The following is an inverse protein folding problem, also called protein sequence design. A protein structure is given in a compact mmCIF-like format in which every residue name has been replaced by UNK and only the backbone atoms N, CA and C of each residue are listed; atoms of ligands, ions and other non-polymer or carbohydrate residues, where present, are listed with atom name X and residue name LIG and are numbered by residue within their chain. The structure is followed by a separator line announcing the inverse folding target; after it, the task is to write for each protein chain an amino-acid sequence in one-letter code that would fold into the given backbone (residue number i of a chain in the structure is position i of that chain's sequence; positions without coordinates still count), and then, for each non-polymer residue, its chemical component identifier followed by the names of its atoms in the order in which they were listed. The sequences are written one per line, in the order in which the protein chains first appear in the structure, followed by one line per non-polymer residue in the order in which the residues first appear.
data_IF_926122860806
#
_entry.id   IF_926122860806
#
_cell.length_a   1.000
_cell.length_b   1.000
_cell.length_c   1.000
_cell.angle_alpha   90.00
_cell.angle_beta   90.00
_cell.angle_gamma   90.00
#
_symmetry.space_group_name_H-M   'P 1'
#
loop_
_entity.id
_entity.type
_entity.pdbx_description
1 polymer ?
#
# COMPACT_ATOMS: atom_id res chain seq x y z
N UNK A 1 -49.48 -69.14 3.40
CA UNK A 1 -48.80 -69.73 1.74
C UNK A 1 -47.52 -68.97 2.24
N UNK A 2 -46.44 -69.41 2.50
CA UNK A 2 -44.78 -68.36 2.57
C UNK A 2 -44.38 -68.20 1.16
N UNK A 3 -43.84 -66.79 0.78
CA UNK A 3 -43.67 -66.58 -0.57
C UNK A 3 -41.77 -66.85 -0.89
N UNK A 4 -41.85 -67.86 -1.74
CA UNK A 4 -40.71 -68.36 -2.55
C UNK A 4 -39.84 -67.25 -2.95
N UNK A 5 -38.50 -67.16 -1.85
CA UNK A 5 -37.66 -66.62 -2.15
C UNK A 5 -36.59 -67.27 -3.70
N UNK A 6 -36.95 -66.91 -4.63
CA UNK A 6 -36.10 -67.18 -6.13
C UNK A 6 -34.61 -66.83 -5.50
N UNK A 7 -33.60 -67.95 -4.88
CA UNK A 7 -32.47 -67.68 -5.22
C UNK A 7 -31.69 -67.58 -6.31
N UNK A 8 -31.27 -66.11 -7.12
CA UNK A 8 -30.57 -65.81 -8.24
C UNK A 8 -29.77 -66.76 -8.13
N UNK A 9 -29.50 -68.13 -9.46
CA UNK A 9 -27.94 -68.46 -9.65
C UNK A 9 -26.82 -67.56 -10.08
N UNK A 10 -25.68 -67.38 -9.24
CA UNK A 10 -24.95 -66.81 -9.82
C UNK A 10 -24.77 -68.06 -10.78
N UNK A 11 -24.48 -67.37 -12.13
CA UNK A 11 -23.50 -68.09 -13.27
C UNK A 11 -21.78 -68.01 -12.83
N UNK A 12 -21.32 -69.15 -13.43
CA UNK A 12 -19.97 -69.47 -12.88
C UNK A 12 -19.21 -68.20 -14.28
N UNK A 13 -20.13 -67.79 -15.00
CA UNK A 13 -19.45 -66.78 -16.35
C UNK A 13 -19.20 -65.39 -15.33
N UNK A 14 -20.26 -64.93 -14.60
CA UNK A 14 -20.11 -64.29 -13.82
C UNK A 14 -18.70 -63.81 -12.48
N UNK A 15 -18.35 -65.05 -12.50
CA UNK A 15 -17.28 -65.09 -11.25
C UNK A 15 -15.58 -64.73 -12.25
N UNK A 16 -15.89 -64.58 -13.57
CA UNK A 16 -14.93 -65.07 -14.59
C UNK A 16 -14.37 -63.46 -14.91
N UNK A 17 -15.50 -62.81 -15.14
CA UNK A 17 -15.38 -60.92 -15.35
C UNK A 17 -13.83 -60.94 -14.25
N UNK A 18 -12.94 -60.50 -15.22
CA UNK A 18 -11.88 -59.69 -14.34
C UNK A 18 -12.56 -58.89 -14.30
N UNK A 19 -12.15 -58.45 -12.79
CA UNK A 19 -12.55 -57.39 -11.87
C UNK A 19 -11.95 -55.83 -12.24
N UNK A 20 -12.55 -54.84 -12.70
CA UNK A 20 -11.98 -53.40 -13.59
C UNK A 20 -10.98 -53.49 -12.76
N UNK A 21 -10.89 -53.65 -11.46
CA UNK A 21 -9.36 -53.17 -10.75
C UNK A 21 -8.71 -54.03 -11.02
N UNK A 22 -8.43 -55.34 -11.37
CA UNK A 22 -7.72 -56.86 -11.70
C UNK A 22 -6.77 -56.03 -12.92
N UNK A 23 -7.75 -55.55 -13.58
CA UNK A 23 -7.48 -55.34 -14.83
C UNK A 23 -6.47 -53.71 -14.82
N UNK A 24 -7.07 -53.25 -13.66
CA UNK A 24 -6.57 -51.71 -14.12
C UNK A 24 -4.75 -52.09 -13.81
N UNK A 25 -4.63 -52.98 -12.53
CA UNK A 25 -3.64 -53.05 -11.59
C UNK A 25 -2.58 -53.86 -12.87
N UNK A 26 -3.06 -54.68 -13.24
CA UNK A 26 -1.73 -55.64 -14.61
C UNK A 26 -1.69 -54.89 -15.46
N UNK A 27 -2.29 -53.49 -16.09
CA UNK A 27 -2.10 -52.71 -17.00
C UNK A 27 -1.08 -51.37 -16.40
N UNK A 28 -1.30 -51.02 -15.25
CA UNK A 28 -0.19 -50.19 -14.42
C UNK A 28 1.22 -50.83 -14.55
N UNK A 29 1.24 -52.25 -13.80
CA UNK A 29 2.03 -53.14 -13.79
C UNK A 29 3.40 -53.20 -15.36
N UNK A 30 1.85 -53.46 -16.51
CA UNK A 30 2.99 -54.01 -18.00
C UNK A 30 3.30 -52.65 -18.22
N UNK A 31 2.71 -51.10 -17.99
CA UNK A 31 2.96 -50.03 -18.19
C UNK A 31 4.09 -49.93 -17.25
N UNK A 32 4.27 -49.62 -15.98
CA UNK A 32 5.99 -49.64 -15.46
C UNK A 32 7.08 -50.63 -15.70
N UNK A 33 6.89 -51.69 -15.98
CA UNK A 33 7.58 -52.90 -16.45
C UNK A 33 8.38 -52.19 -17.72
N UNK A 34 7.49 -52.19 -18.55
CA UNK A 34 7.87 -51.80 -20.10
C UNK A 34 8.48 -50.34 -20.05
N UNK A 35 8.35 -49.36 -19.33
CA UNK A 35 9.21 -48.31 -19.54
C UNK A 35 9.22 -47.61 -18.03
N UNK A 36 9.97 -48.27 -17.43
CA UNK A 36 10.89 -48.64 -16.18
C UNK A 36 12.22 -47.45 -16.25
N UNK A 37 12.43 -47.35 -17.33
CA UNK A 37 13.52 -45.84 -17.67
C UNK A 37 12.66 -44.93 -17.44
N UNK A 38 11.86 -45.11 -17.48
CA UNK A 38 11.20 -43.32 -18.17
C UNK A 38 10.24 -42.86 -16.91
N UNK A 39 9.54 -43.81 -16.02
CA UNK A 39 9.20 -43.72 -14.98
C UNK A 39 10.03 -43.28 -13.94
N UNK A 40 11.53 -43.95 -13.45
CA UNK A 40 12.36 -43.58 -12.25
C UNK A 40 12.67 -41.93 -13.15
N UNK A 41 13.07 -41.81 -14.12
CA UNK A 41 13.55 -40.40 -14.54
C UNK A 41 12.15 -39.43 -14.58
N UNK A 42 11.45 -39.63 -14.37
CA UNK A 42 9.99 -38.98 -14.17
C UNK A 42 10.14 -38.37 -12.68
N UNK A 43 10.06 -39.34 -12.17
CA UNK A 43 10.04 -39.75 -10.36
C UNK A 43 11.34 -38.16 -9.65
N UNK A 44 12.64 -38.98 -10.48
CA UNK A 44 13.82 -38.13 -9.85
C UNK A 44 13.56 -36.33 -10.38
N UNK A 45 12.94 -35.86 -11.78
CA UNK A 45 12.48 -34.96 -12.05
C UNK A 45 11.69 -34.25 -11.18
N UNK A 46 10.70 -34.92 -10.60
CA UNK A 46 9.34 -34.69 -10.19
C UNK A 46 9.54 -34.27 -8.86
N UNK A 47 10.58 -35.21 -8.23
CA UNK A 47 11.16 -35.13 -6.88
C UNK A 47 11.77 -33.97 -6.46
N UNK A 48 12.72 -33.72 -7.42
CA UNK A 48 13.76 -32.57 -7.64
C UNK A 48 13.18 -31.24 -8.18
N UNK A 49 12.05 -31.08 -8.55
CA UNK A 49 11.29 -29.83 -8.88
C UNK A 49 10.68 -29.70 -7.48
N UNK A 50 10.09 -30.54 -6.66
CA UNK A 50 9.78 -30.30 -5.96
C UNK A 50 10.47 -29.80 -4.52
N UNK A 51 11.79 -30.17 -4.27
CA UNK A 51 12.41 -30.39 -3.49
C UNK A 51 13.45 -29.24 -3.79
N UNK A 52 13.09 -28.18 -5.05
CA UNK A 52 13.45 -26.85 -5.36
C UNK A 52 12.56 -25.51 -4.41
N UNK A 53 11.19 -26.22 -5.17
CA UNK A 53 9.80 -25.38 -5.01
C UNK A 53 9.54 -25.37 -2.88
N UNK A 54 10.05 -26.40 -2.33
CA UNK A 54 10.13 -26.55 -0.78
C UNK A 54 11.47 -25.50 -0.17
N UNK A 55 12.39 -25.73 -0.85
CA UNK A 55 14.01 -24.87 -0.62
C UNK A 55 13.28 -23.33 -1.12
N UNK A 56 13.28 -23.22 -1.83
CA UNK A 56 12.82 -21.88 -1.86
C UNK A 56 11.52 -21.30 -1.27
N UNK A 57 10.96 -21.93 -1.44
CA UNK A 57 9.80 -21.36 -0.18
C UNK A 57 10.35 -21.41 1.12
N UNK A 58 10.85 -22.06 2.02
CA UNK A 58 11.85 -21.80 3.18
C UNK A 58 12.79 -20.89 3.49
N UNK A 59 13.14 -20.59 2.34
CA UNK A 59 14.98 -19.77 1.89
C UNK A 59 14.00 -18.17 2.17
N UNK A 60 12.65 -17.91 1.12
CA UNK A 60 11.70 -16.98 0.97
C UNK A 60 11.45 -16.40 2.06
N UNK A 61 11.16 -17.33 3.02
CA UNK A 61 9.94 -17.29 3.92
C UNK A 61 10.97 -16.72 5.10
N UNK A 62 12.33 -17.37 5.78
CA UNK A 62 13.52 -16.89 6.53
C UNK A 62 13.34 -15.49 5.79
N UNK A 63 14.00 -15.46 5.10
CA UNK A 63 14.42 -14.00 4.51
C UNK A 63 13.70 -12.78 4.46
N UNK A 64 11.93 -13.03 4.31
CA UNK A 64 11.36 -12.39 4.75
C UNK A 64 11.05 -11.48 6.35
N UNK A 65 11.49 -12.96 7.02
CA UNK A 65 11.20 -12.67 8.52
C UNK A 65 12.87 -11.67 8.92
N UNK A 66 13.76 -12.13 8.67
CA UNK A 66 14.80 -11.53 8.95
C UNK A 66 14.84 -9.82 8.12
N UNK A 67 13.96 -9.79 6.93
CA UNK A 67 14.20 -8.12 6.25
C UNK A 67 12.88 -7.64 6.96
N UNK A 68 11.93 -8.03 7.81
CA UNK A 68 11.26 -7.52 8.39
C UNK A 68 11.65 -7.26 9.87
N UNK A 69 12.54 -8.04 10.78
CA UNK A 69 12.96 -7.40 11.58
C UNK A 69 13.84 -6.36 11.25
N UNK A 70 14.52 -6.43 10.42
CA UNK A 70 16.03 -5.28 10.51
C UNK A 70 14.86 -3.98 9.91
N UNK A 71 13.89 -4.11 9.61
CA UNK A 71 12.59 -3.26 9.25
C UNK A 71 12.35 -2.78 10.53
N UNK A 72 11.88 -3.14 10.98
CA UNK A 72 11.15 -2.89 12.84
C UNK A 72 12.34 -1.91 13.72
N UNK A 73 13.67 -2.66 13.40
CA UNK A 73 14.52 -1.91 14.27
C UNK A 73 15.09 -0.63 13.53
N UNK A 74 15.19 -0.71 12.49
CA UNK A 74 15.08 1.03 11.81
C UNK A 74 13.75 1.60 11.88
N UNK A 75 12.95 1.50 12.07
CA UNK A 75 11.42 2.25 12.44
C UNK A 75 11.80 2.53 13.93
N UNK A 76 12.16 1.79 14.83
CA UNK A 76 12.55 1.67 16.14
C UNK A 76 13.47 2.79 16.21
N UNK A 77 14.36 2.80 15.94
CA UNK A 77 15.55 3.76 15.81
C UNK A 77 15.32 5.04 15.50
N UNK A 78 14.22 5.25 14.32
CA UNK A 78 13.49 6.89 13.96
C UNK A 78 12.97 7.52 14.96
N UNK A 79 12.09 6.37 15.57
CA UNK A 79 11.36 7.14 16.62
C UNK A 79 11.61 7.07 17.96
N UNK A 80 12.66 6.76 18.34
CA UNK A 80 14.14 6.85 18.66
C UNK A 80 14.55 7.94 18.88
N UNK A 81 14.53 8.63 17.45
CA UNK A 81 15.57 10.04 17.43
C UNK A 81 16.51 9.55 17.08
N UNK A 82 17.03 8.77 16.83
CA UNK A 82 18.18 8.22 16.28
C UNK A 82 18.20 7.94 14.48
N UNK A 83 18.49 9.33 14.22
CA UNK A 83 17.98 9.49 12.71
C UNK A 83 19.79 8.83 12.06
N UNK A 84 20.77 9.11 12.33
CA UNK A 84 21.81 8.46 11.83
C UNK A 84 21.59 6.81 11.78
N UNK A 85 21.52 6.21 12.62
CA UNK A 85 21.60 4.60 12.96
C UNK A 85 20.05 4.16 11.80
N UNK A 86 19.11 4.92 11.71
CA UNK A 86 17.39 5.03 11.02
C UNK A 86 18.13 4.98 9.48
N UNK A 87 18.62 6.16 9.17
CA UNK A 87 19.35 6.13 7.86
C UNK A 87 20.15 5.00 7.55
N UNK A 88 21.28 5.04 8.38
CA UNK A 88 22.36 3.71 7.86
C UNK A 88 21.33 1.90 7.42
N UNK A 89 20.21 1.81 8.33
CA UNK A 89 19.59 0.78 8.38
C UNK A 89 18.75 0.63 7.00
N UNK A 90 17.86 2.22 7.05
CA UNK A 90 16.87 2.02 5.76
C UNK A 90 18.14 2.10 4.23
N UNK A 91 19.32 2.52 4.10
CA UNK A 91 19.99 2.84 3.22
C UNK A 91 20.13 1.23 2.66
N UNK A 92 20.78 0.72 3.67
CA UNK A 92 21.24 -0.95 3.61
C UNK A 92 19.90 -1.47 3.09
N UNK A 93 18.37 -1.32 3.96
CA UNK A 93 17.68 -2.32 3.61
C UNK A 93 16.84 -1.93 1.91
N UNK A 94 16.99 -0.80 1.67
CA UNK A 94 16.74 -0.11 0.32
C UNK A 94 17.48 -0.45 -0.91
N UNK A 95 18.74 -0.67 -0.45
CA UNK A 95 19.62 -1.29 -1.48
C UNK A 95 19.75 -2.91 -1.19
N UNK A 96 19.72 -4.05 -0.56
CA UNK A 96 19.40 -5.01 -0.33
C UNK A 96 18.09 -5.70 -0.85
N UNK A 97 17.18 -4.96 -1.11
CA UNK A 97 15.78 -5.16 -1.34
C UNK A 97 15.23 -4.40 -2.36
N UNK A 98 15.84 -4.21 -3.07
CA UNK A 98 15.12 -3.63 -4.84
C UNK A 98 14.19 -4.06 -4.86
N UNK A 99 13.12 -3.78 -5.49
CA UNK A 99 12.15 -4.23 -5.88
C UNK A 99 10.98 -4.45 -4.78
N UNK A 100 11.53 -4.90 -3.71
CA UNK A 100 10.37 -5.39 -3.08
C UNK A 100 9.34 -4.56 -1.72
N UNK A 101 8.48 -5.14 -1.11
CA UNK A 101 7.96 -3.93 -0.58
C UNK A 101 8.67 -3.18 0.71
N UNK A 102 9.26 -4.16 0.98
CA UNK A 102 9.86 -3.51 2.11
C UNK A 102 11.03 -2.11 2.06
N UNK A 103 12.39 -2.86 0.95
CA UNK A 103 12.74 -2.14 0.19
C UNK A 103 12.28 -0.78 -0.11
N UNK A 104 11.28 -0.49 -1.18
CA UNK A 104 10.34 0.48 -1.34
C UNK A 104 10.12 1.53 -0.07
N UNK A 105 9.72 0.67 1.23
CA UNK A 105 9.01 1.60 2.22
C UNK A 105 10.77 1.71 3.02
N UNK A 106 11.47 1.52 2.55
CA UNK A 106 12.92 1.68 3.39
C UNK A 106 13.24 3.00 2.91
N UNK A 107 13.05 3.30 1.14
CA UNK A 107 13.18 4.31 0.55
C UNK A 107 12.24 6.01 1.08
N UNK A 108 10.74 5.45 1.49
CA UNK A 108 9.98 6.38 1.74
C UNK A 108 10.68 7.35 3.47
N UNK A 109 11.14 6.09 4.83
CA UNK A 109 11.28 6.11 5.89
C UNK A 109 12.63 6.68 5.84
N UNK A 110 13.70 6.04 4.71
CA UNK A 110 15.27 6.82 4.97
C UNK A 110 15.07 8.39 4.28
N UNK A 111 13.75 8.38 3.57
CA UNK A 111 13.47 10.32 3.65
C UNK A 111 13.35 11.13 4.68
N UNK A 112 12.16 10.28 5.54
CA UNK A 112 11.96 10.84 7.01
C UNK A 112 13.30 10.62 8.01
N UNK A 113 13.99 10.01 7.88
CA UNK A 113 15.19 10.37 8.62
C UNK A 113 16.10 11.33 8.51
N UNK A 114 16.69 11.38 6.62
CA UNK A 114 17.10 12.47 5.72
C UNK A 114 16.58 13.91 6.26
N UNK A 115 15.00 14.16 6.56
CA UNK A 115 14.17 15.47 6.90
C UNK A 115 14.64 15.53 8.35
N UNK A 116 14.75 14.84 9.21
CA UNK A 116 14.80 14.66 10.68
C UNK A 116 16.66 15.06 10.74
N UNK A 117 17.36 15.02 10.26
CA UNK A 117 18.64 15.43 9.78
C UNK A 117 18.53 17.00 9.37
N UNK A 118 17.62 17.58 8.45
CA UNK A 118 17.99 18.32 7.67
C UNK A 118 18.46 18.18 5.86
N UNK A 119 18.95 17.01 5.84
CA UNK A 119 19.53 16.87 4.75
C UNK A 119 18.54 17.02 3.47
N UNK A 120 17.68 18.12 3.22
CA UNK A 120 16.78 18.24 2.41
C UNK A 120 16.72 17.19 0.91
N UNK A 121 18.08 18.06 0.28
CA UNK A 121 18.72 17.11 -1.35
C UNK A 121 17.94 15.56 -0.87
N UNK A 122 18.76 14.80 -0.64
CA UNK A 122 18.55 13.46 -0.18
C UNK A 122 17.34 12.76 0.19
N UNK A 123 16.74 13.37 1.26
CA UNK A 123 15.45 13.60 1.53
C UNK A 123 14.44 13.14 0.04
N UNK A 124 14.54 14.31 -0.34
CA UNK A 124 14.12 15.02 -1.95
C UNK A 124 14.07 13.57 -3.00
N UNK A 125 15.24 13.26 -3.30
CA UNK A 125 16.07 12.57 -4.26
C UNK A 125 15.29 10.48 -3.32
N UNK A 126 15.35 10.24 -2.09
CA UNK A 126 14.70 9.50 -1.73
C UNK A 126 13.04 8.85 -2.10
N UNK A 127 12.17 10.32 -1.64
CA UNK A 127 11.08 10.00 -1.69
C UNK A 127 10.54 10.38 -3.39
N UNK A 128 11.50 10.85 -4.10
CA UNK A 128 11.50 10.76 -5.89
C UNK A 128 11.37 9.42 -6.37
N UNK A 129 12.45 8.35 -6.02
CA UNK A 129 12.75 6.90 -6.19
C UNK A 129 11.44 6.38 -5.75
N UNK A 130 11.05 6.20 -4.83
CA UNK A 130 9.95 5.70 -3.77
C UNK A 130 8.83 6.03 -4.90
N UNK A 131 8.25 7.33 -5.23
CA UNK A 131 7.33 7.48 -6.03
C UNK A 131 7.51 7.02 -7.17
N UNK A 132 8.29 6.88 -8.08
CA UNK A 132 9.04 6.39 -9.55
C UNK A 132 8.24 4.69 -9.56
N UNK A 133 8.20 3.62 -8.18
CA UNK A 133 8.18 2.61 -7.78
C UNK A 133 6.80 2.54 -7.22
N UNK A 134 6.27 3.14 -6.55
CA UNK A 134 4.82 3.22 -5.80
C UNK A 134 3.81 3.03 -6.52
N UNK A 135 2.67 2.21 -6.60
CA UNK A 135 1.22 2.16 -7.24
C UNK A 135 0.40 2.54 -6.17
N UNK A 136 0.08 2.50 -5.21
CA UNK A 136 -0.80 2.82 -3.61
C UNK A 136 -1.08 3.99 -3.81
N UNK A 137 -2.23 4.24 -3.84
CA UNK A 137 -2.64 5.84 -3.90
C UNK A 137 -2.73 6.28 -2.55
N UNK A 138 -2.50 5.50 -1.61
CA UNK A 138 -2.26 5.80 -0.01
C UNK A 138 -1.32 6.58 0.06
N UNK A 139 -0.16 5.49 -0.16
CA UNK A 139 1.42 5.85 -0.40
C UNK A 139 1.63 6.76 -0.80
N UNK A 140 1.72 6.81 -2.14
CA UNK A 140 2.08 7.92 -3.00
C UNK A 140 1.32 9.22 -2.18
N UNK A 141 0.17 9.23 -2.07
CA UNK A 141 0.03 10.49 -1.43
C UNK A 141 0.41 11.38 -0.49
N UNK A 142 0.90 10.05 0.83
CA UNK A 142 1.76 10.53 2.26
C UNK A 142 2.96 10.80 1.25
N UNK A 143 3.87 10.34 0.41
CA UNK A 143 5.05 10.66 0.18
C UNK A 143 5.07 11.73 -0.79
N UNK A 144 4.16 12.10 -1.67
CA UNK A 144 3.65 13.33 -2.39
C UNK A 144 3.77 14.65 -1.03
N UNK A 145 2.74 14.61 -0.19
CA UNK A 145 2.80 15.34 1.13
C UNK A 145 3.93 15.59 1.29
N UNK A 146 5.01 14.44 1.63
CA UNK A 146 6.39 14.66 2.61
C UNK A 146 7.35 15.33 1.00
N UNK A 147 7.29 14.83 0.32
CA UNK A 147 8.04 15.72 -0.84
C UNK A 147 7.64 17.30 -1.00
N UNK A 148 6.30 17.56 -0.79
CA UNK A 148 5.88 18.90 -0.97
C UNK A 148 6.41 19.51 0.33
N UNK A 149 6.30 19.23 1.52
CA UNK A 149 7.19 19.68 2.61
C UNK A 149 8.70 19.77 2.86
N UNK A 150 9.26 18.67 1.89
CA UNK A 150 10.65 19.06 1.52
C UNK A 150 10.92 19.97 0.56
N UNK A 151 10.20 20.26 -0.62
CA UNK A 151 10.45 21.56 -1.22
C UNK A 151 9.89 22.57 -0.41
N UNK A 152 8.86 23.02 0.69
CA UNK A 152 8.47 23.61 1.37
C UNK A 152 9.82 24.64 2.17
N UNK A 153 10.52 23.24 2.86
CA UNK A 153 11.80 23.57 3.46
C UNK A 153 13.43 24.26 2.59
N UNK A 154 12.97 23.87 1.68
CA UNK A 154 13.63 24.48 0.26
C UNK A 154 13.69 25.68 -0.47
N UNK A 155 12.27 25.95 0.27
CA UNK A 155 11.63 27.71 -0.32
C UNK A 155 11.22 27.14 -1.88
N UNK A 156 11.33 26.52 -2.26
CA UNK A 156 10.64 25.96 -3.58
C UNK A 156 9.47 25.87 -3.88
N UNK A 157 8.97 26.83 -3.50
CA UNK A 157 7.38 27.18 -3.36
C UNK A 157 6.57 26.50 -4.25
N UNK A 158 6.75 27.05 -5.95
CA UNK A 158 6.53 26.32 -7.19
C UNK A 158 6.02 24.53 -6.83
N UNK A 159 7.23 24.15 -6.51
CA UNK A 159 7.07 22.46 -6.51
C UNK A 159 6.72 21.87 -5.73
N UNK A 160 6.60 22.77 -4.29
CA UNK A 160 6.06 22.60 -3.03
C UNK A 160 4.57 22.28 -3.37
N UNK A 161 3.88 23.13 -4.13
CA UNK A 161 2.64 23.65 -4.50
C UNK A 161 2.49 22.62 -6.04
N UNK A 162 3.14 22.43 -6.64
CA UNK A 162 2.63 21.09 -7.66
C UNK A 162 2.93 19.35 -6.53
N UNK A 163 3.38 19.86 -5.67
CA UNK A 163 3.53 18.15 -5.04
C UNK A 163 2.33 17.97 -4.21
N UNK A 164 1.79 19.25 -3.68
CA UNK A 164 0.84 19.12 -2.94
C UNK A 164 -0.58 18.72 -3.93
N UNK A 165 -0.77 19.47 -4.71
CA UNK A 165 -1.52 19.36 -5.71
C UNK A 165 -1.72 17.95 -6.27
N UNK A 166 -0.52 17.00 -6.03
CA UNK A 166 -0.71 15.81 -6.65
C UNK A 166 -1.22 15.02 -5.72
N UNK A 167 -0.82 15.12 -4.47
CA UNK A 167 -1.40 14.76 -3.44
C UNK A 167 -2.84 14.82 -3.00
N UNK A 168 -3.47 16.03 -3.72
CA UNK A 168 -4.72 16.40 -3.08
C UNK A 168 -5.90 15.50 -4.06
N UNK A 169 -5.10 14.92 -5.58
CA UNK A 169 -5.64 14.06 -6.30
C UNK A 169 -6.53 13.01 -5.57
N UNK A 170 -5.75 12.03 -5.10
CA UNK A 170 -5.89 11.34 -4.45
C UNK A 170 -6.79 11.22 -3.26
N UNK A 171 -7.70 10.47 -3.31
CA UNK A 171 -8.94 10.93 -1.88
C UNK A 171 -8.29 10.06 -1.00
N UNK A 172 -8.17 10.67 0.12
CA UNK A 172 -7.41 10.12 1.55
C UNK A 172 -6.77 10.99 3.02
N UNK A 173 -6.63 10.50 3.74
CA UNK A 173 -6.52 11.38 5.12
C UNK A 173 -5.16 12.28 4.65
N UNK A 174 -4.54 12.28 3.69
CA UNK A 174 -3.52 13.75 3.41
C UNK A 174 -4.67 14.90 2.54
N UNK A 175 -5.78 14.29 2.00
CA UNK A 175 -6.28 15.29 0.86
C UNK A 175 -6.33 16.73 1.33
N UNK A 176 -6.96 16.51 2.51
CA UNK A 176 -7.40 18.14 3.33
C UNK A 176 -6.03 18.77 3.72
N UNK A 177 -5.26 18.38 4.67
CA UNK A 177 -4.10 18.73 4.34
C UNK A 177 -3.49 19.37 2.81
N UNK A 178 -3.06 18.73 1.98
CA UNK A 178 -2.64 19.17 0.67
C UNK A 178 -3.23 19.74 0.06
N UNK A 179 -4.52 20.42 0.06
CA UNK A 179 -5.14 20.84 -0.33
C UNK A 179 -5.00 22.15 0.07
N UNK A 180 -5.29 22.82 1.38
CA UNK A 180 -4.38 23.97 2.25
C UNK A 180 -2.81 24.18 2.04
N UNK A 181 -2.22 23.01 1.47
CA UNK A 181 -0.47 23.45 1.11
C UNK A 181 -1.05 24.10 -0.22
N UNK A 182 -1.45 23.46 -1.42
CA UNK A 182 -1.59 24.47 -2.51
C UNK A 182 -1.81 25.99 -2.37
N UNK A 183 -3.09 26.19 -1.85
CA UNK A 183 -3.23 27.06 -1.06
C UNK A 183 -2.31 28.17 -0.58
N UNK A 184 -1.20 27.70 0.17
CA UNK A 184 -0.49 27.97 1.30
C UNK A 184 0.72 28.66 0.17
N UNK A 185 1.45 27.30 -0.23
CA UNK A 185 2.46 27.68 -1.33
C UNK A 185 2.43 28.90 -2.46
N UNK A 186 1.29 28.78 -2.91
CA UNK A 186 0.73 29.13 -4.29
C UNK A 186 0.67 30.97 -3.45
N UNK A 187 0.19 31.42 -2.32
CA UNK A 187 0.47 32.59 -1.26
C UNK A 187 1.90 33.12 -1.47
N UNK A 188 2.89 32.22 -0.61
CA UNK A 188 4.08 31.80 -0.91
C UNK A 188 5.19 32.31 -1.90
N UNK A 189 4.63 31.49 -3.24
CA UNK A 189 5.14 32.01 -4.71
C UNK A 189 4.62 32.79 -5.11
N UNK A 190 3.87 33.98 -4.69
CA UNK A 190 3.31 35.18 -4.83
C UNK A 190 2.49 35.17 -6.16
N UNK A 191 1.78 34.08 -6.29
CA UNK A 191 0.90 33.62 -6.86
C UNK A 191 -0.88 34.09 -6.23
N UNK A 192 -0.80 35.21 -5.92
CA UNK A 192 -2.01 35.91 -5.14
C UNK A 192 -3.40 35.22 -5.57
N UNK A 193 -3.65 35.19 -6.74
CA UNK A 193 -5.03 34.56 -7.26
C UNK A 193 -5.07 33.43 -7.13
N UNK A 194 -4.38 32.60 -7.32
CA UNK A 194 -4.23 31.38 -7.33
C UNK A 194 -4.67 31.09 -6.24
N UNK A 195 -3.50 31.71 -5.09
CA UNK A 195 -4.04 31.14 -3.41
C UNK A 195 -5.39 31.52 -3.36
N UNK A 196 -5.76 32.57 -3.48
CA UNK A 196 -6.82 32.98 -3.30
C UNK A 196 -8.59 31.99 -3.38
N UNK A 197 -8.29 31.60 -4.77
CA UNK A 197 -9.39 30.84 -5.72
C UNK A 197 -9.01 29.35 -4.93
N UNK A 198 -7.63 28.70 -4.90
CA UNK A 198 -7.92 27.44 -3.55
C UNK A 198 -7.97 27.42 -2.17
N UNK A 199 -8.04 28.57 -1.46
CA UNK A 199 -8.95 29.00 -0.20
C UNK A 199 -10.32 28.70 -0.57
N UNK A 200 -10.69 29.71 -1.44
CA UNK A 200 -11.88 29.24 -1.62
C UNK A 200 -12.67 28.16 -2.37
N UNK A 201 -12.16 26.96 -2.89
CA UNK A 201 -12.42 25.72 -3.82
C UNK A 201 -11.84 25.10 -2.55
N UNK A 202 -11.36 25.15 -1.03
CA UNK A 202 -11.27 24.70 -0.01
C UNK A 202 -13.22 24.65 0.56
N UNK A 203 -13.11 26.17 1.49
CA UNK A 203 -14.12 26.70 2.00
C UNK A 203 -15.56 25.91 0.92
N UNK A 204 -15.61 25.90 0.09
CA UNK A 204 -16.97 24.99 -0.82
C UNK A 204 -16.63 23.70 -0.53
N UNK A 205 -15.28 23.26 -0.68
CA UNK A 205 -15.42 21.38 -0.40
C UNK A 205 -15.59 21.11 1.01
N UNK A 206 -14.95 21.72 2.17
CA UNK A 206 -15.15 21.59 3.04
C UNK A 206 -15.63 22.40 4.18
N UNK A 207 -17.48 22.62 3.95
CA UNK A 207 -18.10 23.62 4.22
C UNK A 207 -17.78 23.86 6.10
N UNK A 208 -17.60 22.24 6.81
CA UNK A 208 -17.46 21.95 7.89
C UNK A 208 -16.36 22.01 9.07
N UNK A 209 -15.15 22.34 7.74
CA UNK A 209 -13.69 21.93 7.99
C UNK A 209 -13.04 22.71 9.17
N UNK A 210 -12.10 22.28 10.35
CA UNK A 210 -11.94 23.07 12.03
C UNK A 210 -11.19 24.24 10.87
N UNK A 211 -10.36 24.28 9.74
CA UNK A 211 -9.86 25.18 9.31
C UNK A 211 -10.32 26.32 8.91
N UNK A 212 -11.55 26.25 8.51
CA UNK A 212 -12.34 27.47 8.03
C UNK A 212 -11.98 28.79 8.38
N UNK A 213 -11.72 29.10 9.93
CA UNK A 213 -11.55 30.16 10.72
C UNK A 213 -10.00 30.39 9.53
N UNK A 214 -9.11 29.80 10.59
CA UNK A 214 -7.60 29.97 9.26
C UNK A 214 -7.41 30.18 7.72
N UNK A 215 -8.44 29.55 6.98
CA UNK A 215 -8.49 29.95 6.12
C UNK A 215 -8.96 31.03 5.30
N UNK A 216 -10.32 31.49 6.46
CA UNK A 216 -11.22 32.99 6.39
C UNK A 216 -10.20 33.87 6.51
N UNK A 217 -9.12 33.88 7.33
CA UNK A 217 -7.87 34.87 7.68
C UNK A 217 -6.79 34.92 6.44
N UNK A 218 -6.64 34.28 6.02
CA UNK A 218 -5.84 33.53 5.01
C UNK A 218 -6.29 34.34 4.02
N UNK A 219 -7.49 34.45 3.40
CA UNK A 219 -8.38 35.08 2.37
C UNK A 219 -8.24 36.93 3.10
N UNK A 220 -8.15 36.96 4.00
CA UNK A 220 -8.50 38.41 4.19
C UNK A 220 -6.94 39.22 4.40
N UNK A 221 -5.85 38.26 4.46
CA UNK A 221 -4.65 39.04 3.99
C UNK A 221 -4.29 38.88 2.74
N UNK A 222 -4.82 38.11 2.35
CA UNK A 222 -5.02 38.31 0.39
C UNK A 222 -5.67 39.49 -0.05
N UNK A 223 -5.95 39.84 0.77
CA UNK A 223 -7.01 40.91 0.46
C UNK A 223 -8.48 40.53 -0.42
N UNK A 224 -9.20 39.16 0.30
CA UNK A 224 -10.11 38.88 -0.59
C UNK A 224 -10.94 38.83 1.00
N UNK A 225 -11.97 38.93 0.95
CA UNK A 225 -12.86 38.69 2.51
C UNK A 225 -13.32 37.64 1.86
N UNK A 226 -13.23 36.34 3.15
CA UNK A 226 -13.99 35.10 2.98
C UNK A 226 -15.66 35.60 2.31
N UNK A 227 -16.30 34.64 1.78
CA UNK A 227 -17.92 34.58 1.34
C UNK A 227 -18.22 34.75 2.40
N UNK A 228 -19.23 35.29 2.83
CA UNK A 228 -19.16 35.42 4.74
C UNK A 228 -20.51 34.19 4.48
N UNK A 229 -20.62 33.46 5.71
CA UNK A 229 -21.84 32.54 6.53
C UNK A 229 -21.49 31.26 5.93
N UNK A 230 -21.31 30.55 7.27
CA UNK A 230 -21.11 28.80 6.71
C UNK A 230 -22.80 28.63 6.92
N UNK A 231 -23.33 27.86 5.64
CA UNK A 231 -24.48 27.14 5.19
C UNK A 231 -24.96 26.86 6.66
N UNK A 232 -26.15 27.56 7.67
CA UNK A 232 -26.80 27.13 8.83
C UNK A 232 -26.86 25.34 8.92
N UNK A 233 -26.31 24.88 10.03
CA UNK A 233 -26.49 23.35 10.11
C UNK A 233 -27.71 23.17 10.03
N UNK A 234 -28.30 22.02 9.15
CA UNK A 234 -29.49 21.12 8.78
C UNK A 234 -29.56 20.75 11.10
N UNK A 235 -30.97 21.80 11.15
CA UNK A 235 -31.39 21.04 12.38
C UNK A 235 -31.26 22.17 13.74
N UNK A 236 -30.91 23.73 13.52
CA UNK A 236 -31.46 24.34 14.29
C UNK A 236 -32.65 25.31 14.26
N UNK A 237 -33.58 24.75 14.38
CA UNK A 237 -35.07 25.41 14.13
C UNK A 237 -34.55 26.71 15.43
N UNK A 238 -35.76 27.48 15.48
CA UNK A 238 -35.70 28.96 15.98
C UNK A 238 -36.21 28.23 17.66
N UNK A 239 -35.48 28.46 18.05
CA UNK A 239 -35.56 28.65 19.81
C UNK A 239 -36.64 29.50 20.09
N UNK A 240 -37.79 29.22 20.19
CA UNK A 240 -38.83 29.88 20.79
C UNK A 240 -38.44 30.08 22.51
N UNK A 241 -37.84 31.28 22.50
CA UNK A 241 -37.91 31.95 23.66
C UNK A 241 -39.16 31.94 24.40
N UNK A 242 -39.20 31.58 25.13
CA UNK A 242 -40.81 30.94 26.34
C UNK A 242 -40.34 32.42 27.03
N UNK A 243 -40.95 33.37 27.14
CA UNK A 243 -41.01 34.13 28.01
C UNK A 243 -42.17 34.12 28.53
N UNK A 244 -42.15 33.54 30.37
CA UNK A 244 -42.71 33.52 31.32
C UNK A 244 -42.99 34.65 32.13
#
# INVERSE_FOLDING_TARGET
MPPTTHRRKITQKELKAPDEFTTFVDNARDFLVNNLTQVIVSTVVVVAVGAIAIGTYYYERHRDTLVSARFYDAITALNAGQNKPAETQFKQLADDEPGRRLGRLARFYLASAYIAEGNLPDARDSLVAFLAEERDPLFRSLALTNLAVVYERMADWKKAAGAYQQAAADPGPAQVRAELGVARMLAKAGDKQGAIDAYRGFLAAHPFAEQRQDVAESLALLGAPAATSPPSAPGAGPQQVLIH
#
